data_IF_275308649323
#
_entry.id   IF_275308649323
#
_cell.length_a   1.000
_cell.length_b   1.000
_cell.length_c   1.000
_cell.angle_alpha   90.00
_cell.angle_beta   90.00
_cell.angle_gamma   90.00
#
_symmetry.space_group_name_H-M   'P 1'
#
loop_
_entity.id
_entity.type
_entity.pdbx_description
1 polymer ?
#
# COMPACT_ATOMS: atom_id res chain seq x y z
N UNK A 1 -46.02 -44.30 49.47
CA UNK A 1 -47.20 -43.24 49.34
C UNK A 1 -47.03 -42.42 48.74
N UNK A 2 -48.18 -41.91 47.84
CA UNK A 2 -48.52 -41.12 46.55
C UNK A 2 -47.42 -40.62 46.00
N UNK A 3 -47.14 -40.63 44.77
CA UNK A 3 -47.78 -40.24 43.58
C UNK A 3 -47.70 -38.61 43.30
N UNK A 4 -47.56 -37.87 41.84
CA UNK A 4 -47.89 -38.70 40.68
C UNK A 4 -46.81 -37.61 39.70
N UNK A 5 -46.60 -37.87 38.52
CA UNK A 5 -47.37 -38.48 37.44
C UNK A 5 -47.89 -37.01 36.26
N UNK A 6 -47.22 -36.57 35.07
CA UNK A 6 -48.14 -36.25 34.34
C UNK A 6 -47.78 -36.71 32.64
N UNK A 7 -48.57 -37.24 31.78
CA UNK A 7 -48.38 -37.66 30.46
C UNK A 7 -48.59 -37.21 29.47
N UNK A 8 -48.10 -37.53 28.06
CA UNK A 8 -48.94 -37.46 27.15
C UNK A 8 -48.39 -36.61 26.12
N UNK A 9 -47.79 -37.30 25.00
CA UNK A 9 -47.91 -38.10 23.82
C UNK A 9 -48.49 -37.15 22.88
N UNK A 10 -47.76 -37.34 21.73
CA UNK A 10 -48.47 -37.16 20.25
C UNK A 10 -46.70 -37.63 19.42
N UNK A 11 -47.11 -39.14 18.81
CA UNK A 11 -47.95 -39.54 17.61
C UNK A 11 -47.60 -39.36 16.40
N UNK A 12 -46.02 -39.73 15.87
CA UNK A 12 -46.19 -40.99 14.88
C UNK A 12 -46.15 -40.50 13.13
N UNK A 13 -45.81 -41.58 12.28
CA UNK A 13 -45.79 -42.24 10.79
C UNK A 13 -44.75 -41.52 10.26
N UNK A 14 -43.33 -42.32 9.78
CA UNK A 14 -43.64 -43.91 9.36
C UNK A 14 -43.82 -43.84 8.08
N UNK A 15 -42.79 -44.49 6.61
CA UNK A 15 -43.08 -45.56 6.23
C UNK A 15 -41.48 -45.57 5.29
N UNK A 16 -41.45 -46.93 5.62
CA UNK A 16 -40.40 -47.60 4.84
C UNK A 16 -41.00 -48.67 4.45
N UNK A 17 -40.63 -49.09 2.94
CA UNK A 17 -40.90 -50.32 1.92
C UNK A 17 -40.36 -50.86 0.80
N UNK A 18 -39.24 -50.94 0.62
CA UNK A 18 -38.92 -52.51 0.41
C UNK A 18 -39.07 -52.90 -1.26
N UNK A 19 -37.75 -53.25 -1.17
CA UNK A 19 -37.32 -54.74 -2.19
C UNK A 19 -37.25 -55.04 -3.54
N UNK A 20 -35.68 -55.07 -3.91
CA UNK A 20 -35.56 -56.13 -4.78
C UNK A 20 -35.11 -56.13 -6.23
N UNK A 21 -33.73 -55.92 -6.62
CA UNK A 21 -33.16 -56.98 -6.47
C UNK A 21 -32.37 -57.63 -8.40
N UNK A 22 -31.07 -57.46 -8.53
CA UNK A 22 -30.81 -58.43 -9.33
C UNK A 22 -29.27 -58.53 -9.83
N UNK A 23 -28.05 -59.23 -9.55
CA UNK A 23 -26.74 -59.23 -9.94
C UNK A 23 -26.53 -58.63 -11.59
N UNK A 24 -24.98 -58.35 -11.48
CA UNK A 24 -24.44 -58.34 -12.91
C UNK A 24 -23.02 -57.51 -12.52
N UNK A 25 -21.66 -57.63 -12.44
CA UNK A 25 -20.44 -56.96 -12.22
C UNK A 25 -20.29 -56.54 -13.76
N UNK A 26 -19.66 -55.23 -13.22
CA UNK A 26 -18.73 -54.27 -14.65
C UNK A 26 -18.86 -54.32 -15.82
N UNK A 27 -18.68 -53.46 -16.20
CA UNK A 27 -17.86 -52.13 -16.48
C UNK A 27 -18.36 -50.88 -17.25
N UNK A 28 -17.46 -50.04 -16.90
CA UNK A 28 -17.16 -48.62 -17.77
C UNK A 28 -18.09 -47.50 -17.30
N UNK A 29 -17.05 -46.53 -16.36
CA UNK A 29 -17.33 -44.75 -16.45
C UNK A 29 -17.57 -44.26 -17.32
N UNK A 30 -18.71 -43.64 -18.64
CA UNK A 30 -18.79 -42.37 -19.71
C UNK A 30 -19.11 -41.50 -18.66
N UNK A 31 -18.84 -40.21 -19.06
CA UNK A 31 -19.61 -39.32 -18.37
C UNK A 31 -20.96 -38.81 -18.89
N UNK A 32 -21.55 -38.58 -18.13
CA UNK A 32 -22.70 -37.36 -18.35
C UNK A 32 -22.84 -36.33 -17.40
N UNK A 33 -22.18 -35.11 -18.33
CA UNK A 33 -22.96 -34.04 -18.31
C UNK A 33 -24.76 -33.75 -17.27
N UNK A 34 -24.17 -32.89 -16.32
CA UNK A 34 -24.97 -32.35 -15.51
C UNK A 34 -24.88 -30.64 -15.49
N UNK A 35 -24.83 -30.54 -16.24
CA UNK A 35 -25.47 -28.66 -16.35
C UNK A 35 -26.03 -28.23 -15.20
N UNK A 36 -25.09 -26.73 -14.45
CA UNK A 36 -26.10 -26.22 -13.52
C UNK A 36 -26.50 -25.02 -14.58
N UNK A 37 -27.33 -24.30 -14.27
CA UNK A 37 -28.09 -23.07 -15.15
C UNK A 37 -26.94 -21.97 -14.93
N UNK A 38 -26.32 -21.32 -16.03
CA UNK A 38 -26.26 -19.94 -15.98
C UNK A 38 -26.84 -19.15 -15.32
N UNK A 39 -26.35 -18.15 -14.17
CA UNK A 39 -27.54 -17.57 -13.83
C UNK A 39 -26.45 -16.11 -14.36
N UNK A 40 -27.40 -15.38 -15.19
CA UNK A 40 -27.25 -14.48 -16.23
C UNK A 40 -26.93 -13.19 -15.07
N UNK A 41 -25.56 -13.06 -14.05
CA UNK A 41 -25.67 -11.60 -13.14
C UNK A 41 -25.25 -10.69 -14.00
N UNK A 42 -26.47 -9.62 -14.09
CA UNK A 42 -26.20 -7.83 -14.15
C UNK A 42 -24.77 -7.72 -14.26
N UNK A 43 -24.56 -7.14 -15.22
CA UNK A 43 -23.27 -6.40 -15.39
C UNK A 43 -23.46 -5.35 -14.38
N UNK A 44 -23.01 -5.74 -13.24
CA UNK A 44 -22.24 -3.65 -12.01
C UNK A 44 -20.82 -3.98 -12.76
N UNK A 45 -21.03 -2.67 -13.67
CA UNK A 45 -19.79 -1.68 -14.28
C UNK A 45 -19.31 -1.41 -12.55
N UNK A 46 -17.73 -1.87 -13.11
CA UNK A 46 -16.93 -1.56 -11.73
C UNK A 46 -16.93 -0.78 -11.42
N UNK A 47 -16.99 -0.48 -10.35
CA UNK A 47 -16.53 1.33 -9.85
C UNK A 47 -15.26 1.49 -10.78
N UNK A 48 -15.05 3.17 -10.89
CA UNK A 48 -14.32 3.33 -11.68
C UNK A 48 -13.15 3.62 -10.62
N UNK A 49 -11.94 2.57 -10.79
CA UNK A 49 -10.81 3.06 -10.58
C UNK A 49 -10.25 4.30 -10.32
N UNK A 50 -10.56 5.05 -9.30
CA UNK A 50 -10.08 7.09 -9.73
C UNK A 50 -8.18 6.90 -9.03
N UNK A 51 -7.39 6.31 -10.56
CA UNK A 51 -5.93 6.40 -9.88
C UNK A 51 -5.97 8.03 -9.60
N UNK A 52 -4.87 7.72 -8.59
CA UNK A 52 -4.02 8.94 -8.16
C UNK A 52 -3.63 9.50 -9.61
N UNK A 53 -4.23 10.66 -9.93
CA UNK A 53 -4.16 11.62 -11.53
C UNK A 53 -2.62 12.20 -11.10
N UNK A 54 -1.42 11.84 -11.73
CA UNK A 54 -0.33 12.93 -11.92
C UNK A 54 -1.17 14.09 -12.82
N UNK A 55 -0.43 15.36 -11.90
CA UNK A 55 -1.70 16.52 -12.29
C UNK A 55 -1.28 17.12 -13.89
N UNK A 56 -2.80 16.85 -13.85
CA UNK A 56 -3.03 16.80 -16.14
C UNK A 56 -3.53 18.28 -15.73
N UNK A 57 -2.50 19.34 -16.80
CA UNK A 57 -2.61 20.51 -17.50
C UNK A 57 -4.30 20.57 -18.14
N UNK A 58 -5.15 21.35 -17.46
CA UNK A 58 -6.35 21.36 -17.47
C UNK A 58 -6.30 22.36 -18.61
N UNK A 59 -6.26 22.82 -19.91
CA UNK A 59 -6.29 24.26 -20.21
C UNK A 59 -5.14 25.48 -20.37
N UNK A 60 -3.90 24.96 -19.81
CA UNK A 60 -2.98 25.17 -19.68
C UNK A 60 -2.80 26.05 -18.69
N UNK A 61 -3.80 24.98 -17.28
CA UNK A 61 -3.13 25.34 -16.01
C UNK A 61 -2.90 23.85 -15.39
N UNK A 62 -1.56 24.36 -14.46
CA UNK A 62 -1.43 23.27 -13.17
C UNK A 62 -1.62 23.76 -11.71
N UNK A 63 -2.19 22.18 -11.09
CA UNK A 63 -2.23 22.45 -9.51
C UNK A 63 -0.92 20.90 -9.13
N UNK A 64 -0.26 21.10 -8.79
CA UNK A 64 0.76 20.41 -8.08
C UNK A 64 1.23 20.53 -6.28
N UNK A 65 1.31 19.50 -6.15
CA UNK A 65 2.50 19.57 -4.72
C UNK A 65 4.22 19.81 -5.07
N UNK A 66 4.72 19.92 -4.06
CA UNK A 66 6.44 19.64 -4.06
C UNK A 66 6.79 18.20 -4.20
N UNK A 67 5.91 17.60 -3.18
CA UNK A 67 6.18 16.77 -3.38
C UNK A 67 5.01 15.30 -3.70
N UNK A 68 5.11 13.82 -4.15
CA UNK A 68 4.13 13.31 -3.64
C UNK A 68 3.71 12.43 -2.67
N UNK A 69 4.84 12.64 -1.71
CA UNK A 69 4.89 11.71 -0.38
C UNK A 69 5.48 12.87 0.49
N UNK A 70 4.71 12.90 1.60
CA UNK A 70 5.08 13.59 2.86
C UNK A 70 5.47 13.25 4.39
N UNK A 71 6.13 13.26 5.03
CA UNK A 71 6.62 12.72 6.56
C UNK A 71 5.31 13.23 7.33
N UNK A 72 4.53 13.17 8.02
CA UNK A 72 3.46 13.62 9.16
C UNK A 72 4.48 15.17 9.59
N UNK A 73 3.88 15.82 9.93
CA UNK A 73 3.87 17.16 10.38
C UNK A 73 5.23 18.05 9.29
N UNK A 74 5.33 17.23 7.99
CA UNK A 74 5.97 17.90 6.74
C UNK A 74 4.89 19.19 6.64
N UNK A 75 5.26 20.09 6.22
CA UNK A 75 4.43 21.53 5.36
C UNK A 75 4.23 20.63 3.91
N UNK A 76 3.07 20.87 3.31
CA UNK A 76 2.42 20.29 2.19
C UNK A 76 2.70 22.02 1.04
N UNK A 77 3.74 22.13 0.36
CA UNK A 77 3.72 23.22 -0.32
C UNK A 77 2.89 23.05 -1.81
N UNK A 78 1.81 23.99 -2.05
CA UNK A 78 0.76 23.38 -3.31
C UNK A 78 1.36 24.73 -4.28
N UNK A 79 1.27 24.16 -5.68
CA UNK A 79 2.14 24.89 -6.50
C UNK A 79 0.87 25.20 -7.70
N UNK A 80 0.05 26.40 -7.72
CA UNK A 80 -0.80 26.82 -8.76
C UNK A 80 0.32 27.05 -9.93
N UNK A 81 0.20 26.79 -11.54
CA UNK A 81 0.74 27.50 -11.92
C UNK A 81 0.25 27.72 -13.42
N UNK A 82 0.07 29.11 -14.25
CA UNK A 82 -0.77 29.39 -15.32
C UNK A 82 0.38 29.54 -16.22
N UNK A 83 0.24 28.44 -16.97
CA UNK A 83 0.78 28.45 -18.42
C UNK A 83 0.23 28.55 -20.04
N UNK A 84 -1.37 29.20 -19.28
CA UNK A 84 -1.92 29.34 -20.45
C UNK A 84 -1.77 31.07 -21.13
N UNK A 85 -2.65 31.16 -22.24
CA UNK A 85 -1.78 32.02 -22.50
C UNK A 85 -2.81 33.63 -22.24
N UNK A 86 -3.90 33.43 -21.06
CA UNK A 86 -4.50 34.05 -20.34
C UNK A 86 -4.81 34.06 -19.40
N UNK A 87 -5.08 35.49 -18.44
CA UNK A 87 -4.39 36.13 -17.12
C UNK A 87 -5.92 34.59 -16.34
N UNK A 88 -5.45 33.99 -15.11
CA UNK A 88 -6.50 33.29 -14.04
C UNK A 88 -6.71 34.21 -12.92
N UNK A 89 -8.14 33.87 -12.78
CA UNK A 89 -8.70 34.88 -11.60
C UNK A 89 -9.03 33.96 -10.36
N UNK A 90 -8.46 34.09 -9.77
CA UNK A 90 -8.80 33.53 -8.09
C UNK A 90 -10.09 34.06 -7.11
N UNK A 91 -10.90 33.48 -6.85
CA UNK A 91 -11.99 34.39 -6.76
C UNK A 91 -11.23 35.04 -4.81
N UNK A 92 -10.35 34.48 -4.30
CA UNK A 92 -9.77 35.23 -2.97
C UNK A 92 -8.35 34.47 -2.98
N UNK A 93 -7.40 35.18 -2.18
CA UNK A 93 -6.21 34.67 -1.97
C UNK A 93 -5.54 33.07 -1.78
N UNK A 94 -6.36 32.31 -1.72
CA UNK A 94 -5.77 31.09 -1.01
C UNK A 94 -7.35 30.16 -1.53
N UNK A 95 -8.27 30.00 -2.53
CA UNK A 95 -9.16 29.07 -2.70
C UNK A 95 -8.85 27.79 -3.19
N UNK A 96 -8.51 27.26 -1.77
CA UNK A 96 -8.20 25.94 -2.04
C UNK A 96 -9.15 25.06 -0.67
N UNK A 97 -8.99 23.66 -1.06
CA UNK A 97 -9.51 23.36 -0.05
C UNK A 97 -8.32 21.60 0.06
N UNK A 98 -8.75 20.99 1.30
CA UNK A 98 -8.44 20.21 1.33
C UNK A 98 -8.94 18.84 2.15
N UNK A 99 -9.29 17.98 1.36
CA UNK A 99 -10.11 16.55 1.52
C UNK A 99 -9.64 15.43 2.06
N UNK A 100 -9.83 14.70 3.14
CA UNK A 100 -9.20 13.35 3.74
C UNK A 100 -9.66 12.45 2.52
N UNK A 101 -8.82 11.08 2.79
CA UNK A 101 -9.02 9.82 1.80
C UNK A 101 -10.52 9.55 2.03
N UNK A 102 -11.50 9.76 2.97
CA UNK A 102 -12.86 9.77 2.86
C UNK A 102 -13.53 10.32 2.27
N UNK A 103 -12.85 11.47 1.46
CA UNK A 103 -13.79 12.69 0.78
C UNK A 103 -14.07 13.82 1.62
N UNK A 104 -14.21 13.39 2.73
CA UNK A 104 -14.84 14.19 4.19
C UNK A 104 -13.21 16.06 4.36
N UNK A 105 -14.21 16.62 3.94
CA UNK A 105 -13.48 18.26 3.78
C UNK A 105 -12.55 18.39 5.46
N UNK A 106 -11.09 18.65 5.34
CA UNK A 106 -10.06 18.65 6.16
C UNK A 106 -9.92 20.04 6.73
N UNK A 107 -9.60 21.02 5.88
CA UNK A 107 -9.14 22.22 6.24
C UNK A 107 -9.46 22.95 4.59
N UNK A 108 -10.44 24.14 4.88
CA UNK A 108 -9.96 25.09 3.73
C UNK A 108 -9.04 26.63 4.59
N UNK A 109 -8.58 27.32 3.89
CA UNK A 109 -8.14 28.76 4.12
C UNK A 109 -9.14 29.99 4.65
N UNK A 110 -9.03 30.05 5.91
CA UNK A 110 -10.01 31.90 5.72
C UNK A 110 -9.12 33.02 4.80
N UNK A 111 -9.40 33.22 3.88
CA UNK A 111 -8.72 34.39 2.97
C UNK A 111 -9.74 35.77 2.82
N UNK A 112 -8.94 36.80 2.19
CA UNK A 112 -9.70 38.03 2.39
C UNK A 112 -10.10 37.63 1.08
N UNK A 113 -11.57 37.93 0.96
CA UNK A 113 -11.97 37.92 -0.55
C UNK A 113 -11.55 39.29 -1.44
N UNK A 114 -10.26 38.91 -1.91
CA UNK A 114 -9.68 39.65 -2.92
C UNK A 114 -9.34 39.03 -4.43
N UNK A 115 -10.05 39.26 -5.38
CA UNK A 115 -9.19 38.89 -6.72
C UNK A 115 -8.21 38.85 -6.71
N UNK A 116 -7.90 37.60 -7.11
CA UNK A 116 -6.13 37.65 -7.30
C UNK A 116 -5.98 37.18 -9.07
N UNK A 117 -5.25 37.81 -9.61
CA UNK A 117 -5.07 37.26 -10.94
C UNK A 117 -3.62 37.05 -10.95
N UNK A 118 -4.14 35.48 -11.83
CA UNK A 118 -2.47 35.08 -12.00
C UNK A 118 -2.14 35.39 -13.62
N UNK A 119 -1.43 36.25 -13.86
CA UNK A 119 -0.66 36.19 -15.32
C UNK A 119 -0.35 35.25 -15.66
N UNK A 120 -0.18 34.77 -17.43
CA UNK A 120 0.48 34.21 -18.37
C UNK A 120 1.78 33.60 -17.89
N UNK A 121 2.45 32.83 -17.58
CA UNK A 121 3.85 32.55 -16.86
C UNK A 121 3.98 32.14 -15.14
N UNK A 122 2.90 33.01 -14.58
CA UNK A 122 2.68 33.13 -13.33
C UNK A 122 2.27 31.72 -12.42
N UNK A 123 2.59 32.43 -11.17
CA UNK A 123 2.92 30.79 -10.03
C UNK A 123 2.07 31.22 -9.00
N UNK A 124 1.18 30.86 -7.89
CA UNK A 124 1.03 30.77 -6.54
C UNK A 124 1.45 30.07 -5.95
N UNK A 125 1.64 30.09 -4.67
CA UNK A 125 2.16 28.96 -3.92
C UNK A 125 1.21 29.56 -2.86
N UNK A 126 1.43 28.16 -1.79
CA UNK A 126 0.67 28.00 -0.71
C UNK A 126 0.95 27.44 -0.04
N UNK A 127 1.14 27.24 1.33
CA UNK A 127 1.16 25.93 2.51
C UNK A 127 0.11 25.75 3.57
N UNK A 128 0.33 24.20 3.63
CA UNK A 128 -0.53 23.56 4.80
C UNK A 128 0.34 22.78 5.57
N UNK A 129 0.47 23.25 6.93
CA UNK A 129 1.07 22.47 7.86
C UNK A 129 0.38 20.66 8.18
N UNK A 130 -0.54 20.30 7.69
CA UNK A 130 -0.92 19.09 7.49
C UNK A 130 -1.83 18.83 9.45
N UNK A 131 -2.93 19.77 8.93
CA UNK A 131 -4.03 20.22 10.45
C UNK A 131 -4.80 20.67 9.92
N UNK A 132 -6.20 19.74 10.58
CA UNK A 132 -7.53 20.14 10.25
C UNK A 132 -7.82 21.82 10.78
N UNK A 133 -9.06 22.11 10.95
CA UNK A 133 -9.38 23.36 11.03
C UNK A 133 -9.22 23.50 12.91
N UNK A 134 -9.69 23.09 13.65
CA UNK A 134 -9.13 22.67 15.33
C UNK A 134 -7.57 22.82 14.96
N UNK A 135 -6.43 22.55 14.30
CA UNK A 135 -5.22 22.50 14.46
C UNK A 135 -5.10 21.48 15.04
N UNK A 136 -5.81 20.36 14.95
CA UNK A 136 -4.77 18.77 15.27
C UNK A 136 -4.52 18.59 13.92
N UNK A 137 -3.63 17.40 14.33
CA UNK A 137 -2.97 17.01 12.95
C UNK A 137 -3.42 15.75 12.67
N UNK A 138 -3.52 15.91 10.90
CA UNK A 138 -4.11 14.88 10.26
C UNK A 138 -3.23 13.47 10.23
N UNK A 139 -4.39 12.20 9.99
CA UNK A 139 -3.69 11.01 9.99
C UNK A 139 -3.30 10.24 8.60
N UNK A 140 -2.42 9.50 9.04
CA UNK A 140 -1.51 9.44 7.32
C UNK A 140 -2.43 8.57 6.66
N UNK A 141 -2.48 9.03 5.21
CA UNK A 141 -3.75 8.44 3.91
C UNK A 141 -2.97 9.70 2.59
N UNK A 142 -3.55 9.67 2.04
CA UNK A 142 -3.76 10.16 0.50
C UNK A 142 -4.79 11.35 0.37
N UNK A 143 -4.36 12.60 1.19
CA UNK A 143 -5.47 13.62 0.52
C UNK A 143 -5.96 14.57 -0.97
N UNK A 144 -6.45 14.88 -1.21
CA UNK A 144 -6.66 15.56 -1.88
C UNK A 144 -6.90 16.73 -1.80
N UNK A 145 -6.03 17.70 -2.52
CA UNK A 145 -5.98 19.35 -3.13
C UNK A 145 -6.83 20.02 -3.91
N UNK A 146 -7.85 20.80 -3.70
CA UNK A 146 -8.92 20.70 -5.12
C UNK A 146 -9.04 22.73 -5.00
N UNK A 147 -8.19 22.91 -5.77
CA UNK A 147 -8.56 24.47 -6.20
C UNK A 147 -9.56 25.27 -7.06
N UNK A 148 -9.68 26.34 -6.67
CA UNK A 148 -10.91 26.83 -7.99
C UNK A 148 -10.60 28.24 -8.21
N UNK A 149 -10.76 28.64 -9.85
CA UNK A 149 -10.06 28.91 -10.73
C UNK A 149 -11.12 29.45 -11.48
N UNK A 150 -10.96 30.71 -12.08
CA UNK A 150 -11.89 31.04 -13.42
C UNK A 150 -12.20 29.98 -14.47
N UNK A 151 -10.96 29.28 -14.64
CA UNK A 151 -11.14 28.27 -15.35
C UNK A 151 -11.56 27.12 -15.37
N UNK A 152 -11.83 26.87 -13.94
CA UNK A 152 -12.78 25.79 -13.41
C UNK A 152 -11.87 25.48 -12.53
N UNK A 153 -12.13 24.00 -11.88
CA UNK A 153 -11.32 23.42 -10.63
C UNK A 153 -10.47 22.69 -11.21
N UNK A 154 -9.40 22.56 -10.85
CA UNK A 154 -8.57 21.43 -10.53
C UNK A 154 -8.39 20.66 -9.29
N UNK A 155 -7.91 19.54 -9.07
CA UNK A 155 -7.06 19.26 -7.87
C UNK A 155 -5.96 17.96 -8.50
N UNK A 156 -5.55 18.01 -7.09
CA UNK A 156 -4.44 16.83 -7.56
C UNK A 156 -4.09 16.11 -5.81
N UNK A 157 -3.65 15.04 -6.02
CA UNK A 157 -3.55 14.16 -4.83
C UNK A 157 -2.21 13.87 -4.15
N UNK A 158 -2.05 13.70 -2.93
CA UNK A 158 -0.31 13.05 -2.49
C UNK A 158 -0.86 12.37 -0.80
N UNK A 159 0.58 12.06 -0.50
CA UNK A 159 0.02 11.29 0.45
C UNK A 159 1.09 11.76 1.54
N UNK A 160 0.29 11.51 2.97
CA UNK A 160 1.16 11.86 3.89
C UNK A 160 1.42 10.08 4.73
N UNK A 161 2.55 9.74 4.98
CA UNK A 161 3.02 8.38 5.28
C UNK A 161 3.05 8.22 6.23
N UNK A 162 2.40 6.76 6.79
CA UNK A 162 2.45 6.89 8.31
C UNK A 162 3.83 5.82 8.55
N UNK A 163 4.84 5.78 8.05
CA UNK A 163 6.16 5.97 8.23
C UNK A 163 7.27 6.48 10.02
N UNK A 164 7.67 6.31 9.83
CA UNK A 164 8.21 7.72 10.73
C UNK A 164 9.13 8.71 10.75
N UNK A 165 8.71 9.45 11.13
CA UNK A 165 8.88 10.85 10.20
C UNK A 165 10.17 11.21 10.79
N UNK A 166 11.38 10.62 11.65
CA UNK A 166 12.51 11.36 11.79
C UNK A 166 13.06 10.22 11.56
N UNK A 167 15.27 9.83 11.37
CA UNK A 167 15.40 8.85 11.73
C UNK A 167 15.87 8.48 13.27
N UNK A 168 15.65 9.10 14.09
CA UNK A 168 16.01 8.88 15.88
C UNK A 168 14.78 8.63 16.27
N UNK A 169 13.42 8.69 15.69
CA UNK A 169 12.47 7.58 15.95
C UNK A 169 12.67 5.96 15.81
N UNK A 170 13.22 5.06 16.94
CA UNK A 170 13.58 4.05 16.83
C UNK A 170 12.64 2.88 17.26
N UNK A 171 11.91 2.04 16.56
CA UNK A 171 11.14 1.45 17.66
C UNK A 171 12.09 0.48 18.67
N UNK A 172 11.08 -0.07 19.93
CA UNK A 172 11.91 -0.65 20.67
C UNK A 172 11.95 -2.36 20.04
N UNK A 173 12.68 -3.20 20.04
CA UNK A 173 12.57 -4.52 19.79
C UNK A 173 11.16 -4.97 19.97
N UNK A 174 10.33 -5.75 19.04
CA UNK A 174 9.25 -6.54 19.90
C UNK A 174 9.59 -7.75 20.52
N UNK A 175 8.63 -8.07 21.74
CA UNK A 175 8.60 -9.05 22.51
C UNK A 175 7.53 -10.34 22.00
N UNK A 176 8.04 -11.48 21.93
CA UNK A 176 7.53 -12.51 21.38
C UNK A 176 5.66 -12.66 21.99
N UNK A 177 4.42 -12.40 21.27
CA UNK A 177 2.94 -12.34 21.85
C UNK A 177 3.04 -13.69 22.34
N UNK A 178 1.51 -13.40 23.08
CA UNK A 178 1.28 -14.58 24.09
C UNK A 178 0.76 -15.69 22.82
N UNK A 179 0.17 -14.95 21.65
CA UNK A 179 -0.83 -15.14 20.27
C UNK A 179 0.19 -15.45 19.28
N UNK A 180 0.04 -17.21 18.97
CA UNK A 180 1.08 -17.35 17.47
C UNK A 180 0.68 -18.28 16.62
N UNK A 181 0.04 -17.40 15.82
CA UNK A 181 -0.94 -18.22 14.44
C UNK A 181 0.07 -19.33 13.47
N UNK A 182 1.51 -18.73 13.39
CA UNK A 182 1.98 -19.31 12.73
C UNK A 182 2.88 -20.46 13.04
N UNK A 183 2.92 -21.88 12.87
CA UNK A 183 3.59 -22.90 13.23
C UNK A 183 5.08 -22.95 13.24
N UNK A 184 5.49 -22.46 11.75
CA UNK A 184 6.97 -22.13 11.48
C UNK A 184 7.31 -20.89 11.89
N UNK A 185 6.64 -20.09 12.93
CA UNK A 185 7.57 -18.66 13.41
C UNK A 185 7.66 -19.50 14.96
N UNK A 186 8.92 -20.57 15.32
CA UNK A 186 9.10 -20.58 16.66
C UNK A 186 9.66 -20.05 17.81
N UNK A 187 10.16 -18.97 17.69
CA UNK A 187 10.69 -18.49 18.68
C UNK A 187 12.32 -18.14 18.94
N UNK A 188 12.53 -19.25 17.78
CA UNK A 188 14.38 -19.86 17.97
C UNK A 188 14.74 -18.76 16.67
N UNK A 189 14.32 -17.44 16.63
CA UNK A 189 14.86 -16.51 15.87
C UNK A 189 14.77 -15.15 16.51
N UNK A 190 14.98 -15.00 17.53
CA UNK A 190 14.44 -13.54 18.31
C UNK A 190 14.77 -12.47 17.76
N UNK A 191 15.79 -12.26 17.11
CA UNK A 191 16.01 -11.07 15.96
C UNK A 191 14.79 -10.77 15.01
N UNK A 192 14.07 -11.78 14.88
CA UNK A 192 12.93 -11.96 13.35
C UNK A 192 11.40 -12.43 14.14
N UNK A 193 11.11 -13.24 14.48
CA UNK A 193 10.17 -13.82 14.80
C UNK A 193 9.12 -12.45 15.89
N UNK A 194 9.48 -12.18 16.55
CA UNK A 194 8.94 -11.18 17.27
C UNK A 194 8.31 -10.06 16.32
N UNK A 195 9.20 -9.84 15.05
CA UNK A 195 9.21 -8.70 13.92
C UNK A 195 7.35 -9.22 13.23
N UNK A 196 7.62 -10.43 12.88
CA UNK A 196 6.64 -11.12 12.00
C UNK A 196 5.22 -11.25 12.96
N UNK A 197 5.33 -11.29 13.76
CA UNK A 197 3.66 -11.54 14.96
C UNK A 197 3.54 -9.97 15.29
N UNK A 198 4.60 -8.93 15.35
CA UNK A 198 4.05 -7.63 15.32
C UNK A 198 3.42 -6.93 14.59
N UNK A 199 3.87 -7.33 13.56
CA UNK A 199 3.17 -6.73 12.38
C UNK A 199 1.97 -7.57 11.80
N UNK A 200 1.25 -9.28 11.98
CA UNK A 200 0.89 -9.55 11.97
C UNK A 200 -0.37 -9.00 12.89
N UNK A 201 0.10 -8.38 13.89
CA UNK A 201 -1.04 -8.00 14.99
C UNK A 201 -1.83 -6.68 14.46
N UNK A 202 -0.73 -6.07 13.84
CA UNK A 202 -0.88 -4.85 13.00
C UNK A 202 -1.85 -5.14 11.87
N UNK A 203 -1.75 -5.96 11.14
CA UNK A 203 -2.43 -6.47 9.67
C UNK A 203 -1.65 -5.93 8.78
N UNK A 204 -0.06 -5.81 8.95
CA UNK A 204 0.30 -5.55 7.87
C UNK A 204 0.94 -6.77 6.82
N UNK A 205 1.33 -7.86 7.34
CA UNK A 205 1.88 -8.69 7.25
C UNK A 205 0.79 -9.98 7.37
N UNK A 206 0.67 -10.94 6.57
CA UNK A 206 0.14 -12.09 6.18
C UNK A 206 0.82 -13.24 6.49
N UNK A 207 0.16 -14.66 6.59
CA UNK A 207 0.87 -16.15 6.58
C UNK A 207 0.55 -15.93 5.04
N UNK A 208 1.31 -17.48 4.44
CA UNK A 208 0.92 -17.99 2.81
C UNK A 208 -0.49 -18.79 3.14
N UNK A 209 -0.69 -19.70 4.54
CA UNK A 209 -2.07 -19.87 4.91
C UNK A 209 -2.27 -19.67 6.26
N UNK A 210 -3.35 -20.40 6.57
CA UNK A 210 -3.63 -19.75 8.29
C UNK A 210 -2.52 -20.47 9.28
N UNK A 211 -1.61 -21.01 9.08
CA UNK A 211 -0.75 -21.70 10.24
C UNK A 211 0.54 -21.32 9.44
N UNK A 212 0.84 -20.89 8.09
CA UNK A 212 2.31 -21.27 7.79
C UNK A 212 2.39 -19.53 7.28
N UNK A 213 3.77 -19.27 7.88
CA UNK A 213 4.31 -17.87 7.69
C UNK A 213 5.39 -17.70 6.29
N UNK A 214 5.84 -18.91 6.27
CA UNK A 214 7.25 -18.94 5.71
C UNK A 214 8.32 -18.18 5.60
N UNK A 215 9.26 -17.95 6.69
CA UNK A 215 9.51 -17.04 7.05
C UNK A 215 11.00 -16.63 5.93
N UNK A 216 11.42 -18.32 5.94
CA UNK A 216 13.02 -18.60 4.61
C UNK A 216 12.66 -18.40 3.59
N UNK A 217 10.94 -18.09 3.28
CA UNK A 217 10.98 -18.20 1.83
C UNK A 217 11.37 -16.71 1.25
N UNK A 218 12.29 -16.57 -0.26
CA UNK A 218 12.54 -15.56 -0.72
C UNK A 218 11.26 -14.60 -1.25
N UNK A 219 11.47 -13.29 -0.92
CA UNK A 219 10.25 -12.40 -0.99
C UNK A 219 10.15 -11.64 -2.58
N UNK A 220 9.01 -11.56 -3.10
CA UNK A 220 8.89 -11.21 -4.23
C UNK A 220 9.28 -9.35 -4.30
N UNK A 221 9.27 -8.57 -5.39
CA UNK A 221 8.36 -7.70 -5.40
C UNK A 221 7.15 -6.76 -5.31
N UNK A 222 6.54 -7.84 -5.78
CA UNK A 222 4.83 -7.46 -5.33
C UNK A 222 4.05 -7.95 -3.97
N UNK A 223 5.01 -9.02 -2.93
CA UNK A 223 5.03 -8.53 -1.91
C UNK A 223 5.39 -7.71 -1.12
N UNK A 224 6.57 -7.06 -1.63
CA UNK A 224 7.31 -6.20 -0.73
C UNK A 224 6.45 -4.87 -0.80
N UNK A 225 6.09 -4.44 -1.94
CA UNK A 225 5.66 -3.73 -1.98
C UNK A 225 4.00 -3.27 -1.47
N UNK A 226 3.44 -4.59 -1.37
CA UNK A 226 2.02 -4.97 -0.77
C UNK A 226 2.39 -4.24 0.59
N UNK A 227 3.56 -4.93 1.47
CA UNK A 227 3.47 -4.82 3.04
C UNK A 227 4.23 -3.05 3.04
N UNK A 228 4.77 -2.65 2.25
CA UNK A 228 5.03 -1.01 2.08
C UNK A 228 4.47 -0.45 2.24
N UNK A 229 3.21 -0.76 1.21
CA UNK A 229 2.06 0.56 1.40
C UNK A 229 0.76 0.55 2.76
N UNK A 230 1.10 -1.26 2.94
CA UNK A 230 0.08 -1.06 4.51
C UNK A 230 1.06 -0.54 5.29
N UNK A 231 2.25 -0.72 5.28
CA UNK A 231 3.16 0.14 6.81
C UNK A 231 2.80 1.74 6.49
N UNK A 232 2.56 1.90 4.75
CA UNK A 232 2.41 3.64 4.91
C UNK A 232 1.47 4.04 5.39
N UNK A 233 -0.14 3.17 5.88
CA UNK A 233 -1.25 3.13 6.29
C UNK A 233 -2.20 4.02 4.57
N UNK A 234 -1.85 3.60 3.56
CA UNK A 234 -2.48 3.92 2.33
C UNK A 234 -3.65 2.91 1.94
N UNK A 235 -4.16 1.68 2.72
CA UNK A 235 -4.97 0.78 2.87
C UNK A 235 -6.20 0.87 2.28
N UNK A 236 -7.04 2.03 3.20
CA UNK A 236 -8.50 2.11 2.89
C UNK A 236 -8.54 2.43 1.32
N UNK A 237 -7.50 3.01 0.40
CA UNK A 237 -8.41 3.27 -1.15
C UNK A 237 -8.19 2.10 -1.61
N UNK A 238 -7.15 1.05 -1.42
CA UNK A 238 -7.23 -0.25 -2.00
C UNK A 238 -8.40 -0.83 -1.57
N UNK A 239 -9.56 -0.54 -0.35
CA UNK A 239 -10.49 -1.11 -0.34
C UNK A 239 -11.69 -0.19 -0.57
N UNK A 240 -11.62 1.16 -1.12
CA UNK A 240 -12.65 2.20 -1.41
C UNK A 240 -12.73 1.53 -3.22
N UNK A 241 -12.03 0.74 -3.76
CA UNK A 241 -12.12 0.05 -5.04
C UNK A 241 -13.00 -1.37 -4.59
N UNK A 242 -13.82 -1.78 -4.49
CA UNK A 242 -14.83 -2.70 -4.16
C UNK A 242 -13.73 -4.02 -5.28
N UNK A 243 -13.61 -4.59 -4.72
CA UNK A 243 -12.74 -5.75 -5.43
C UNK A 243 -11.21 -6.43 -4.65
N UNK A 244 -10.50 -6.04 -4.01
CA UNK A 244 -9.51 -6.87 -4.05
C UNK A 244 -9.75 -7.48 -2.37
N UNK A 245 -10.22 -8.87 -2.70
CA UNK A 245 -10.01 -9.85 -1.71
C UNK A 245 -8.41 -9.53 -0.48
N UNK A 246 -8.99 -9.00 0.21
CA UNK A 246 -8.46 -9.21 1.96
C UNK A 246 -7.68 -10.52 2.25
N UNK A 247 -7.78 -11.51 1.25
CA UNK A 247 -7.64 -12.95 1.54
C UNK A 247 -6.71 -13.52 0.12
N UNK A 248 -6.18 -13.04 -0.84
CA UNK A 248 -6.20 -13.64 -1.59
C UNK A 248 -4.43 -14.34 -1.73
N UNK A 249 -4.45 -15.80 -1.75
CA UNK A 249 -3.19 -16.55 -1.90
C UNK A 249 -1.96 -15.77 -2.83
N UNK A 250 -1.29 -15.08 -2.30
CA UNK A 250 0.31 -14.65 -2.30
C UNK A 250 0.83 -15.40 -3.60
N UNK A 251 0.76 -16.70 -3.98
CA UNK A 251 1.30 -17.59 -5.11
C UNK A 251 0.48 -17.53 -6.07
N UNK A 252 -1.02 -16.84 -6.33
CA UNK A 252 -1.46 -16.56 -7.80
C UNK A 252 -0.87 -15.93 -8.75
N UNK A 253 -0.43 -16.06 -9.53
CA UNK A 253 0.30 -15.14 -11.16
C UNK A 253 -0.81 -15.10 -11.61
N UNK A 254 -0.62 -13.38 -11.97
CA UNK A 254 -1.81 -12.89 -13.15
C UNK A 254 -1.76 -11.92 -13.23
N UNK A 255 -1.93 -11.15 -14.00
CA UNK A 255 -1.36 -9.62 -14.71
C UNK A 255 -1.82 -8.64 -15.36
N UNK A 256 -1.88 -7.42 -15.53
CA UNK A 256 -2.45 -6.55 -16.64
C UNK A 256 -4.36 -6.08 -15.77
N UNK A 257 -4.52 -4.90 -15.79
CA UNK A 257 -6.17 -4.54 -15.32
C UNK A 257 -7.10 -4.44 -16.10
N UNK A 258 -6.60 -4.95 -17.94
CA UNK A 258 -7.24 -5.29 -19.16
C UNK A 258 -7.13 -6.62 -19.75
N UNK A 259 -6.66 -7.38 -19.00
CA UNK A 259 -6.49 -9.26 -19.02
C UNK A 259 -7.66 -9.83 -17.99
N UNK A 260 -8.09 -10.71 -18.79
CA UNK A 260 -9.33 -11.65 -18.33
C UNK A 260 -8.87 -12.08 -17.15
N UNK A 261 -7.47 -12.09 -16.02
CA UNK A 261 -6.83 -12.22 -15.14
C UNK A 261 -5.63 -11.57 -14.58
N UNK A 262 -6.30 -10.28 -13.72
CA UNK A 262 -4.88 -9.01 -13.40
C UNK A 262 -4.27 -9.26 -12.27
N UNK A 263 -2.82 -9.04 -12.06
CA UNK A 263 -2.01 -9.90 -11.18
C UNK A 263 -2.76 -9.14 -9.74
N UNK A 264 -2.66 -10.14 -8.44
CA UNK A 264 -3.25 -9.47 -7.40
C UNK A 264 -2.77 -8.40 -6.79
N UNK A 265 -1.45 -8.46 -7.08
CA UNK A 265 -0.70 -6.90 -6.10
C UNK A 265 -0.57 -5.61 -7.38
N UNK A 266 -1.64 -5.51 -8.55
CA UNK A 266 -1.85 -4.87 -9.39
C UNK A 266 -2.02 -3.22 -8.78
N UNK A 267 -3.10 -3.51 -7.64
CA UNK A 267 -3.79 -2.24 -7.68
C UNK A 267 -2.29 -2.11 -6.67
N UNK A 268 -1.63 -2.15 -5.77
CA UNK A 268 -0.58 -2.00 -4.95
C UNK A 268 0.59 -1.36 -5.76
N UNK A 269 1.09 -2.39 -7.13
CA UNK A 269 1.95 -1.64 -7.70
C UNK A 269 1.66 -0.35 -8.58
N UNK A 270 0.19 -0.16 -9.04
CA UNK A 270 -0.43 0.91 -9.89
C UNK A 270 -0.17 2.53 -8.49
N UNK A 271 -0.69 2.42 -7.27
CA UNK A 271 -0.52 3.12 -6.31
C UNK A 271 0.94 3.13 -6.13
N UNK A 272 2.27 2.12 -6.02
CA UNK A 272 3.53 2.49 -6.11
C UNK A 272 3.83 3.40 -7.07
N UNK A 273 3.46 3.13 -8.29
CA UNK A 273 3.95 3.23 -9.63
C UNK A 273 3.67 5.55 -9.64
N UNK A 274 2.43 5.45 -8.89
CA UNK A 274 1.62 6.77 -8.95
C UNK A 274 2.54 7.53 -7.59
N UNK A 275 2.43 6.89 -6.54
CA UNK A 275 3.30 7.71 -5.58
C UNK A 275 4.54 8.34 -5.65
N UNK A 276 5.62 7.47 -7.01
CA UNK A 276 6.59 7.74 -7.24
C UNK A 276 7.66 6.37 -6.17
N UNK A 277 6.99 5.60 -5.55
CA UNK A 277 7.61 4.79 -5.01
C UNK A 277 8.70 3.93 -5.60
N UNK A 278 7.78 3.33 -7.08
CA UNK A 278 8.30 2.29 -8.12
C UNK A 278 8.45 3.43 -9.19
N UNK A 279 9.67 3.60 -9.63
CA UNK A 279 9.84 4.42 -10.95
C UNK A 279 10.17 3.29 -12.49
N UNK A 280 9.46 3.24 -13.40
CA UNK A 280 9.80 2.66 -14.78
C UNK A 280 10.80 2.45 -15.26
N UNK A 281 11.41 3.77 -15.10
CA UNK A 281 12.64 3.54 -15.88
C UNK A 281 13.84 2.76 -14.61
N UNK A 282 13.46 2.63 -13.75
CA UNK A 282 14.07 1.25 -12.85
C UNK A 282 14.03 0.05 -13.40
N UNK A 283 12.39 -0.23 -14.73
CA UNK A 283 12.22 -1.42 -14.89
C UNK A 283 12.04 -1.60 -15.94
N UNK A 284 13.33 -1.27 -16.78
CA UNK A 284 13.20 -1.17 -18.74
C UNK A 284 12.35 -2.46 -19.11
N UNK A 285 12.54 -3.78 -18.96
CA UNK A 285 11.61 -4.69 -19.19
C UNK A 285 10.81 -4.87 -18.16
N UNK A 286 9.95 -4.22 -17.57
CA UNK A 286 8.78 -3.93 -17.02
C UNK A 286 8.82 -5.00 -15.71
N UNK A 287 8.05 -4.64 -14.58
CA UNK A 287 8.13 -4.59 -13.09
C UNK A 287 8.66 -5.89 -12.80
N UNK A 288 7.88 -6.94 -13.38
CA UNK A 288 7.93 -7.96 -13.10
C UNK A 288 7.90 -8.64 -11.42
N UNK A 289 6.12 -8.78 -11.15
CA UNK A 289 5.91 -8.62 -10.09
C UNK A 289 6.48 -10.13 -9.39
N UNK A 290 6.42 -11.02 -9.66
CA UNK A 290 6.93 -12.48 -8.95
C UNK A 290 8.17 -12.61 -8.88
N UNK A 291 9.21 -11.39 -9.62
CA UNK A 291 10.83 -11.72 -9.82
C UNK A 291 11.44 -11.38 -8.19
N UNK A 292 11.88 -12.21 -7.24
CA UNK A 292 12.78 -12.25 -5.78
C UNK A 292 13.39 -10.38 -6.34
N UNK A 293 12.72 -10.17 -4.74
CA UNK A 293 13.27 -8.13 -4.52
C UNK A 293 14.99 -8.37 -4.08
N UNK A 294 15.93 -7.61 -4.52
CA UNK A 294 17.21 -7.15 -4.55
C UNK A 294 17.09 -6.01 -2.88
N UNK A 295 17.97 -6.35 -2.17
CA UNK A 295 18.29 -5.17 -1.28
C UNK A 295 18.05 -4.11 -1.77
N UNK A 296 19.10 -3.48 -2.73
CA UNK A 296 18.87 -2.39 -3.38
C UNK A 296 17.45 -1.96 -3.50
N UNK A 297 16.79 -2.37 -4.34
CA UNK A 297 15.19 -2.12 -4.82
C UNK A 297 14.50 -1.80 -3.34
N UNK A 298 14.61 -2.60 -2.49
CA UNK A 298 13.96 -2.52 -1.53
C UNK A 298 14.37 -1.05 -0.85
N UNK A 299 15.48 -0.71 -0.55
CA UNK A 299 16.10 0.54 -0.44
C UNK A 299 15.82 1.78 -0.97
N UNK A 300 15.65 2.03 -1.96
CA UNK A 300 14.84 3.06 -3.07
C UNK A 300 13.22 3.22 -2.99
N UNK A 301 12.46 1.44 -2.60
CA UNK A 301 11.32 1.78 -2.09
C UNK A 301 11.23 2.50 -1.29
N UNK A 302 11.86 2.17 0.14
CA UNK A 302 11.37 2.40 1.58
C UNK A 302 11.99 3.77 1.85
N UNK A 303 13.25 4.23 0.78
CA UNK A 303 13.23 5.83 1.02
C UNK A 303 12.12 6.68 0.14
N UNK A 304 12.03 6.16 -0.45
CA UNK A 304 10.91 6.77 -1.47
C UNK A 304 9.71 6.94 -0.36
N UNK A 305 9.10 5.94 -0.30
CA UNK A 305 8.20 5.69 1.26
C UNK A 305 7.98 6.33 2.00
N UNK A 306 9.30 6.91 2.70
CA UNK A 306 9.63 7.98 4.40
C UNK A 306 9.43 9.44 2.96
N UNK A 307 9.18 9.58 1.93
CA UNK A 307 9.62 11.36 1.52
C UNK A 307 10.82 11.65 1.37
N UNK A 308 11.88 10.51 1.22
CA UNK A 308 13.05 10.93 1.11
C UNK A 308 13.94 11.26 -0.10
N UNK A 309 13.32 11.11 -1.19
CA UNK A 309 13.82 11.09 -2.63
C UNK A 309 14.90 12.30 -3.02
N UNK A 310 14.16 13.24 -2.08
CA UNK A 310 15.45 14.13 -2.97
C UNK A 310 16.31 14.64 -1.97
N UNK A 311 16.46 13.88 -0.73
CA UNK A 311 17.85 14.07 0.24
C UNK A 311 18.45 12.73 -0.12
N UNK A 312 18.11 11.78 -0.63
CA UNK A 312 18.99 10.87 -1.18
C UNK A 312 19.43 11.21 -2.67
N UNK A 313 18.84 12.11 -3.53
CA UNK A 313 18.86 12.47 -4.73
C UNK A 313 20.54 13.14 -4.73
N UNK A 314 20.18 13.92 -3.35
CA UNK A 314 21.88 14.73 -2.66
C UNK A 314 23.17 14.04 -2.27
N UNK A 315 22.44 12.97 -2.11
CA UNK A 315 23.71 11.81 -1.16
C UNK A 315 24.05 10.94 -2.58
N UNK A 316 23.43 11.07 -4.05
CA UNK A 316 24.05 10.20 -4.88
C UNK A 316 25.61 9.93 -5.13
N UNK A 317 26.74 11.09 -4.41
CA UNK A 317 28.30 10.64 -3.63
C UNK A 317 28.33 10.66 -3.06
N UNK A 318 28.03 9.80 -1.97
CA UNK A 318 28.04 9.38 -0.93
C UNK A 318 29.05 8.37 -0.18
N UNK A 319 29.96 8.29 0.16
CA UNK A 319 30.42 7.03 0.96
C UNK A 319 30.01 6.01 1.27
N UNK A 320 30.14 5.17 1.47
CA UNK A 320 28.76 4.17 1.68
C UNK A 320 29.61 3.12 2.98
N UNK A 321 30.97 3.18 2.76
CA UNK A 321 31.46 2.24 3.66
C UNK A 321 31.70 0.95 3.82
N UNK A 322 30.72 0.10 3.40
CA UNK A 322 30.88 -1.16 2.76
C UNK A 322 32.17 -1.83 1.57
N UNK A 323 32.44 -2.50 2.09
CA UNK A 323 33.69 -3.27 1.59
C UNK A 323 33.07 -3.93 -0.17
N UNK A 324 31.95 -3.60 -0.32
CA UNK A 324 31.70 -3.69 -1.77
C UNK A 324 30.71 -2.92 -2.20
N UNK A 325 30.94 -1.89 -1.55
CA UNK A 325 30.45 -0.42 -2.10
C UNK A 325 30.60 0.05 -3.72
N UNK A 326 31.77 -0.89 -4.32
CA UNK A 326 31.59 -0.65 -5.95
C UNK A 326 30.62 -1.54 -6.82
N UNK A 327 29.94 -2.58 -6.12
CA UNK A 327 28.73 -3.88 -6.50
C UNK A 327 27.44 -2.49 -6.21
N UNK A 328 27.16 -1.68 -6.00
CA UNK A 328 26.12 -0.41 -6.09
C UNK A 328 25.92 0.60 -6.93
N UNK A 329 24.91 0.44 -8.18
CA UNK A 329 24.83 1.07 -9.04
C UNK A 329 24.89 2.72 -8.76
N UNK A 330 25.16 3.76 -9.13
CA UNK A 330 25.54 4.85 -8.78
C UNK A 330 24.11 5.48 -8.70
N UNK A 331 23.43 5.23 -9.24
CA UNK A 331 21.85 5.42 -9.25
C UNK A 331 20.88 4.45 -7.80
N UNK A 332 21.64 3.60 -7.08
CA UNK A 332 20.93 3.49 -6.08
C UNK A 332 21.58 3.88 -4.36
N UNK A 333 23.04 4.54 -4.83
CA UNK A 333 23.38 4.76 -3.84
C UNK A 333 23.28 6.23 -2.57
N UNK A 334 22.87 6.69 -3.31
CA UNK A 334 21.85 7.42 -2.55
C UNK A 334 20.59 6.92 -1.47
N UNK A 335 20.12 5.98 -2.02
CA UNK A 335 18.81 5.50 -1.43
C UNK A 335 19.57 4.34 -0.16
N UNK A 336 20.61 3.87 -0.78
CA UNK A 336 21.39 2.75 0.25
C UNK A 336 22.26 3.55 1.13
N UNK A 337 22.35 5.02 0.95
CA UNK A 337 23.24 5.56 1.80
C UNK A 337 22.04 6.02 2.99
N UNK A 338 20.50 6.56 2.07
CA UNK A 338 19.71 6.88 3.33
C UNK A 338 18.92 5.57 4.35
N UNK A 339 18.62 4.51 3.45
CA UNK A 339 18.37 3.61 3.88
C UNK A 339 19.16 3.25 5.05
N UNK A 340 20.46 3.22 5.20
CA UNK A 340 21.17 2.78 6.36
C UNK A 340 21.96 4.05 7.71
N UNK A 341 21.36 4.85 7.08
CA UNK A 341 21.51 6.60 7.77
C UNK A 341 19.73 6.29 8.90
N UNK A 342 18.96 5.94 8.37
CA UNK A 342 17.78 6.03 9.04
C UNK A 342 17.04 4.34 9.54
N UNK A 343 18.84 3.57 9.69
CA UNK A 343 18.24 2.56 10.30
C UNK A 343 17.13 1.36 10.08
N UNK A 344 17.15 1.63 8.58
CA UNK A 344 15.49 0.46 8.12
C UNK A 344 16.57 -0.59 7.16
N UNK A 345 17.61 -0.36 6.53
CA UNK A 345 18.87 -1.45 6.34
C UNK A 345 19.86 -1.89 7.32
N UNK A 346 20.56 -2.22 7.85
CA UNK A 346 21.69 -2.62 7.86
C UNK A 346 22.91 -3.17 7.13
N UNK A 347 24.18 -3.32 7.25
CA UNK A 347 24.80 -4.24 6.39
C UNK A 347 25.39 -5.38 7.52
N UNK A 348 26.09 -6.31 6.57
CA UNK A 348 26.90 -7.68 7.36
C UNK A 348 28.07 -7.50 8.25
N UNK A 349 27.97 -8.10 9.67
CA UNK A 349 29.22 -7.99 10.07
C UNK A 349 30.59 -8.11 9.67
N UNK A 350 30.62 -8.59 8.15
CA UNK A 350 31.30 -8.42 7.30
C UNK A 350 31.77 -7.43 6.55
N UNK A 351 31.11 -6.13 7.09
CA UNK A 351 31.71 -5.03 6.28
C UNK A 351 30.73 -5.49 5.14
N UNK A 352 29.92 -5.84 4.41
CA UNK A 352 29.60 -6.07 2.92
C UNK A 352 27.93 -5.07 3.19
N UNK A 353 27.40 -4.78 1.82
CA UNK A 353 25.49 -4.28 1.73
C UNK A 353 25.44 -5.18 1.22
N UNK A 354 25.87 -6.42 -0.03
CA UNK A 354 25.12 -7.42 -0.45
C UNK A 354 24.09 -6.89 -1.24
N UNK A 355 24.30 -5.67 -2.51
CA UNK A 355 23.39 -5.16 -3.11
C UNK A 355 21.91 -5.68 -4.11
N UNK A 356 22.70 -6.92 -4.14
CA UNK A 356 22.05 -7.69 -5.29
C UNK A 356 21.28 -9.29 -4.53
N UNK A 357 21.82 -9.47 -2.85
CA UNK A 357 20.44 -10.45 -2.54
C UNK A 357 19.36 -10.31 -2.27
N UNK A 358 18.66 -11.27 -2.33
CA UNK A 358 17.33 -11.38 -2.29
C UNK A 358 17.48 -11.14 -0.61
N UNK A 359 16.05 -10.76 -0.51
CA UNK A 359 15.78 -10.28 0.45
C UNK A 359 14.41 -11.95 1.39
N UNK A 360 14.71 -12.43 2.29
CA UNK A 360 13.84 -13.50 3.08
C UNK A 360 12.52 -12.65 3.47
N UNK A 361 11.28 -13.65 3.38
CA UNK A 361 9.80 -12.73 4.48
C UNK A 361 10.45 -12.52 5.77
N UNK A 362 11.00 -12.93 6.54
CA UNK A 362 11.47 -12.28 7.85
C UNK A 362 12.04 -11.45 7.86
N UNK A 363 13.29 -11.06 7.00
CA UNK A 363 14.01 -10.38 7.02
C UNK A 363 13.36 -8.95 6.27
N UNK A 364 12.44 -8.80 5.47
CA UNK A 364 11.40 -7.99 4.93
C UNK A 364 10.44 -7.84 6.16
N UNK A 365 9.97 -8.31 7.06
CA UNK A 365 9.02 -8.20 8.60
C UNK A 365 10.24 -7.15 9.43
N UNK A 366 11.36 -7.75 9.48
CA UNK A 366 12.62 -6.85 10.26
C UNK A 366 12.28 -5.37 9.74
N UNK A 367 12.45 -4.90 8.54
CA UNK A 367 12.90 -4.03 7.48
C UNK A 367 11.45 -3.20 7.66
N UNK A 368 10.33 -4.04 7.98
CA UNK A 368 8.88 -3.05 7.07
C UNK A 368 8.80 -2.35 9.09
N UNK A 369 8.92 -3.30 9.86
CA UNK A 369 9.00 -2.87 11.50
C UNK A 369 9.56 -1.72 11.94
N UNK A 370 10.62 -1.52 11.00
CA UNK A 370 11.88 -0.60 11.75
C UNK A 370 11.31 0.92 11.12
N UNK A 371 10.33 0.63 9.83
CA UNK A 371 10.07 1.96 9.17
C UNK A 371 8.51 2.25 10.15
N UNK A 372 8.39 1.57 10.60
CA UNK A 372 6.76 2.16 11.22
C UNK A 372 7.09 2.86 12.77
N UNK A 373 6.24 4.12 12.59
CA UNK A 373 6.08 5.06 13.84
C UNK A 373 5.27 4.18 14.94
N UNK A 374 5.73 3.99 16.03
CA UNK A 374 5.16 2.86 16.96
C UNK A 374 5.32 4.13 18.26
N UNK A 375 5.30 5.50 18.42
CA UNK A 375 5.61 6.68 19.51
C UNK A 375 4.10 7.50 19.35
#
# INVERSE_FOLDING_TARGET
MRTKSFTTLCLALCFCFILCGVTGERPVAAASDMSHPATEGAGVSMPDFIPISLPVAKDGITLTTSKLIYRKGEPVELIFRNDSESGITLSNGAPWEITAPDGSAVFSPISIMVIVEVNPGGTQTWTWNQTGEDGTQVEPGIYTVTLRTSAGELSTRFCITGLKANKDLQNPDPEMPEHNPFKDVTGEHPWGDPHILALYEKGIVQGKSADTFDPEGTLTRAEFVTLLLRACGVQDILLSAEGIPTGTDPNKPVSSLDSEDPHWAEPYIHTAMTLGIIRSQEYPDGFEPDTPITRMEICAMAVRALGLEDEASDTAAAELGFADSEDIPATYRGYVSKAVEWDVLRGYPDNTFQPGNYATRREAAVIIYRLLDLH
#
